data_IF_574906269230
#
_entry.id   IF_574906269230
#
_cell.length_a   1.000
_cell.length_b   1.000
_cell.length_c   1.000
_cell.angle_alpha   90.00
_cell.angle_beta   90.00
_cell.angle_gamma   90.00
#
_symmetry.space_group_name_H-M   'P 1'
#
loop_
_entity.id
_entity.type
_entity.pdbx_description
1 polymer ?
#
# COMPACT_ATOMS: atom_id res chain seq x y z
N UNK A 1 -76.63 -17.59 -10.26
CA UNK A 1 -76.29 -16.70 -10.08
C UNK A 1 -74.52 -16.48 -10.00
N UNK A 2 -73.56 -16.08 -10.12
CA UNK A 2 -72.25 -16.31 -10.07
C UNK A 2 -71.90 -14.92 -9.63
N UNK A 3 -70.82 -14.77 -8.43
CA UNK A 3 -69.72 -14.19 -8.76
C UNK A 3 -69.63 -14.45 -7.19
N UNK A 4 -68.16 -15.31 -6.42
CA UNK A 4 -67.03 -14.51 -6.99
C UNK A 4 -66.23 -13.47 -5.27
N UNK A 5 -65.56 -14.05 -4.50
CA UNK A 5 -64.89 -12.95 -3.86
C UNK A 5 -63.67 -13.89 -3.51
N UNK A 6 -62.71 -13.92 -4.48
CA UNK A 6 -61.19 -14.09 -4.47
C UNK A 6 -60.57 -12.79 -3.92
N UNK A 7 -60.04 -12.68 -2.68
CA UNK A 7 -59.07 -11.52 -2.44
C UNK A 7 -59.01 -10.99 -0.72
N UNK A 8 -57.94 -11.58 -0.03
CA UNK A 8 -57.50 -10.79 0.75
C UNK A 8 -56.58 -11.49 2.12
N UNK A 9 -55.91 -12.58 1.72
CA UNK A 9 -54.75 -13.27 2.17
C UNK A 9 -53.26 -13.28 1.74
N UNK A 10 -52.80 -12.46 0.86
CA UNK A 10 -51.50 -12.24 0.49
C UNK A 10 -51.13 -11.03 0.82
N UNK A 11 -50.77 -10.47 1.86
CA UNK A 11 -50.59 -9.41 2.14
C UNK A 11 -49.29 -9.67 3.25
N UNK A 12 -49.38 -9.97 4.17
CA UNK A 12 -48.65 -10.14 5.44
C UNK A 12 -46.99 -11.07 5.59
N UNK A 13 -47.03 -12.55 4.51
CA UNK A 13 -46.39 -13.23 4.54
C UNK A 13 -45.50 -13.03 3.58
N UNK A 14 -45.43 -11.70 2.85
CA UNK A 14 -44.41 -11.28 1.42
C UNK A 14 -43.74 -10.29 2.22
N UNK A 15 -43.68 -9.87 3.29
CA UNK A 15 -43.17 -8.49 4.30
C UNK A 15 -42.15 -9.10 5.25
N UNK A 16 -42.59 -10.60 5.71
CA UNK A 16 -41.61 -11.05 7.18
C UNK A 16 -40.65 -11.82 6.22
N UNK A 17 -40.92 -12.46 4.86
CA UNK A 17 -39.91 -12.77 4.18
C UNK A 17 -39.05 -11.60 3.41
N UNK A 18 -39.39 -10.62 3.32
CA UNK A 18 -38.57 -9.60 2.91
C UNK A 18 -37.50 -8.86 3.74
N UNK A 19 -38.15 -8.70 5.30
CA UNK A 19 -37.38 -8.65 6.20
C UNK A 19 -36.15 -9.82 6.30
N UNK A 20 -36.65 -11.18 6.64
CA UNK A 20 -35.62 -11.73 7.03
C UNK A 20 -34.94 -12.02 5.77
N UNK A 21 -35.23 -11.53 4.60
CA UNK A 21 -33.82 -12.07 3.42
C UNK A 21 -33.20 -10.35 3.47
N UNK A 22 -33.61 -8.86 3.82
CA UNK A 22 -32.79 -7.99 4.06
C UNK A 22 -32.07 -8.30 5.53
N UNK A 23 -32.41 -8.83 6.34
CA UNK A 23 -31.27 -8.72 8.06
C UNK A 23 -29.84 -9.87 7.37
N UNK A 24 -30.50 -11.09 6.67
CA UNK A 24 -29.72 -12.05 6.31
C UNK A 24 -28.77 -11.56 5.04
N UNK A 25 -29.29 -10.51 4.43
CA UNK A 25 -28.71 -10.14 3.26
C UNK A 25 -27.43 -9.00 3.82
N UNK A 26 -27.91 -8.16 4.52
CA UNK A 26 -27.08 -7.14 5.03
C UNK A 26 -26.08 -7.76 6.08
N UNK A 27 -25.77 -9.17 6.48
CA UNK A 27 -25.30 -9.73 7.23
C UNK A 27 -23.99 -9.84 6.45
N UNK A 28 -24.10 -10.32 5.32
CA UNK A 28 -23.22 -10.63 4.41
C UNK A 28 -22.78 -10.12 3.63
N UNK A 29 -23.09 -8.39 2.94
CA UNK A 29 -22.88 -7.29 2.41
C UNK A 29 -22.15 -6.71 3.92
N UNK A 30 -21.78 -7.00 4.75
CA UNK A 30 -21.17 -5.96 5.83
C UNK A 30 -19.39 -6.86 6.38
N UNK A 31 -19.22 -7.87 6.03
CA UNK A 31 -18.29 -8.49 6.52
C UNK A 31 -17.13 -7.73 5.32
N UNK A 32 -16.58 -7.04 5.99
CA UNK A 32 -14.87 -6.86 4.74
C UNK A 32 -14.21 -7.95 5.09
N UNK A 33 -13.50 -8.52 3.80
CA UNK A 33 -12.57 -9.69 4.43
C UNK A 33 -11.90 -9.27 5.66
N UNK A 34 -11.92 -9.89 6.41
CA UNK A 34 -10.72 -10.09 7.44
C UNK A 34 -9.04 -9.99 6.88
N UNK A 35 -8.65 -9.03 6.93
CA UNK A 35 -7.51 -8.23 6.27
C UNK A 35 -6.92 -8.45 7.55
N UNK A 36 -6.10 -9.88 8.10
CA UNK A 36 -5.51 -10.27 9.36
C UNK A 36 -3.92 -9.45 8.87
N UNK A 37 -4.52 -8.12 9.83
CA UNK A 37 -3.14 -7.37 9.77
C UNK A 37 -2.71 -7.62 10.59
N UNK A 38 -1.49 -8.70 9.99
CA UNK A 38 -0.71 -9.39 11.24
C UNK A 38 0.38 -8.36 11.33
N UNK A 39 0.86 -7.12 11.78
CA UNK A 39 1.39 -6.37 11.62
C UNK A 39 2.57 -6.76 13.71
N UNK A 40 3.14 -7.58 13.42
CA UNK A 40 4.18 -7.43 14.54
C UNK A 40 5.17 -8.79 13.45
N UNK A 41 5.74 -8.58 12.78
CA UNK A 41 6.54 -9.50 11.95
C UNK A 41 6.70 -9.95 10.52
N UNK A 42 5.93 -9.11 9.96
CA UNK A 42 6.36 -9.27 8.31
C UNK A 42 7.30 -8.51 7.91
N UNK A 43 8.65 -9.30 7.29
CA UNK A 43 9.21 -8.46 6.84
C UNK A 43 8.90 -7.34 5.87
N UNK A 44 9.79 -5.95 5.82
CA UNK A 44 9.06 -4.91 4.86
C UNK A 44 9.38 -5.42 3.62
N UNK A 45 8.33 -5.33 2.90
CA UNK A 45 8.77 -5.61 1.30
C UNK A 45 9.20 -4.45 0.65
N UNK A 46 10.49 -4.58 -0.16
CA UNK A 46 11.17 -3.68 -0.66
C UNK A 46 10.30 -2.97 -1.45
N UNK A 47 9.96 -3.78 -2.66
CA UNK A 47 9.44 -3.68 -3.66
C UNK A 47 7.98 -2.29 -4.09
N UNK A 48 7.45 -2.98 -2.57
CA UNK A 48 5.96 -1.95 -2.30
C UNK A 48 6.79 -0.83 -1.71
N UNK A 49 7.67 -0.36 -0.85
CA UNK A 49 8.16 0.58 -0.69
C UNK A 49 8.66 1.46 -1.24
N UNK A 50 9.02 0.85 -2.75
CA UNK A 50 10.01 1.48 -3.65
C UNK A 50 8.66 2.14 -4.73
N UNK A 51 7.67 1.48 -4.85
CA UNK A 51 6.46 1.51 -5.62
C UNK A 51 5.40 3.10 -5.08
N UNK A 52 5.22 3.07 -3.72
CA UNK A 52 4.32 3.46 -2.74
C UNK A 52 5.89 5.35 -3.08
N UNK A 53 7.15 5.19 -2.43
CA UNK A 53 7.78 6.35 -2.52
C UNK A 53 8.70 6.80 -3.45
N UNK A 54 9.35 6.02 -4.52
CA UNK A 54 10.09 6.22 -4.99
C UNK A 54 9.72 6.04 -6.75
N UNK A 55 8.60 5.25 -6.90
CA UNK A 55 8.61 5.35 -8.75
C UNK A 55 8.03 6.38 -8.96
N UNK A 56 7.56 7.41 -8.51
CA UNK A 56 6.63 8.67 -8.86
C UNK A 56 8.43 9.36 -9.14
N UNK A 57 9.29 9.42 -8.65
CA UNK A 57 10.24 10.47 -9.72
C UNK A 57 11.85 8.99 -10.32
N UNK A 58 11.84 7.98 -9.52
CA UNK A 58 12.29 7.07 -10.08
C UNK A 58 12.28 5.93 -11.65
N UNK A 59 10.96 6.32 -11.77
CA UNK A 59 10.47 4.95 -12.66
C UNK A 59 9.88 3.96 -11.94
N UNK A 60 9.19 2.83 -12.61
CA UNK A 60 8.40 1.88 -12.04
C UNK A 60 9.93 0.92 -11.45
N UNK A 61 10.35 0.55 -12.53
CA UNK A 61 11.61 -0.24 -12.63
C UNK A 61 13.02 0.34 -12.45
N UNK A 62 12.95 1.88 -11.67
CA UNK A 62 13.46 2.18 -11.52
C UNK A 62 14.94 2.38 -12.06
N UNK A 63 14.32 2.73 -13.84
CA UNK A 63 15.23 2.92 -14.54
C UNK A 63 15.09 4.66 -14.87
N UNK A 64 14.79 5.47 -13.99
CA UNK A 64 14.91 6.86 -14.21
C UNK A 64 13.44 7.56 -14.68
N UNK A 65 13.26 9.01 -14.23
CA UNK A 65 12.72 9.60 -15.17
C UNK A 65 12.64 10.88 -14.21
N UNK A 66 11.88 11.69 -13.54
CA UNK A 66 12.30 12.87 -13.04
C UNK A 66 13.92 13.26 -12.30
N UNK A 67 13.69 11.59 -11.47
CA UNK A 67 14.64 11.77 -10.72
C UNK A 67 15.94 10.40 -11.85
N UNK A 68 17.21 10.24 -11.06
CA UNK A 68 17.77 9.16 -12.07
C UNK A 68 17.71 8.09 -11.59
N UNK A 69 18.54 6.82 -13.03
CA UNK A 69 17.93 5.63 -12.91
C UNK A 69 18.99 5.27 -11.45
N UNK A 70 17.88 4.47 -10.62
CA UNK A 70 18.82 3.91 -9.52
C UNK A 70 19.12 2.15 -9.95
N UNK A 71 18.66 1.64 -10.64
CA UNK A 71 18.78 0.16 -11.05
C UNK A 71 20.31 0.15 -11.59
N UNK A 72 20.84 -0.45 -10.99
CA UNK A 72 21.95 -1.09 -11.00
C UNK A 72 23.16 0.41 -10.25
N UNK A 73 22.71 1.16 -9.77
CA UNK A 73 23.65 2.47 -9.59
C UNK A 73 23.76 2.30 -8.16
N UNK A 74 22.62 1.68 -6.98
CA UNK A 74 22.81 1.95 -6.47
C UNK A 74 23.58 0.48 -5.73
N UNK A 75 23.74 -0.54 -6.45
CA UNK A 75 24.21 -1.95 -6.49
C UNK A 75 25.82 -1.78 -5.44
N UNK A 76 26.47 -0.97 -6.09
CA UNK A 76 27.88 -1.03 -5.07
C UNK A 76 28.06 -0.09 -4.17
N UNK A 77 26.80 0.34 -3.55
CA UNK A 77 26.81 0.90 -2.29
C UNK A 77 26.88 0.41 -1.01
N UNK A 78 26.98 0.57 -0.24
CA UNK A 78 26.71 0.16 1.46
C UNK A 78 25.34 0.46 1.64
N UNK A 79 24.80 -0.62 2.97
CA UNK A 79 23.53 0.01 3.67
C UNK A 79 23.43 1.39 4.38
N UNK A 80 24.65 1.43 4.73
CA UNK A 80 24.43 2.60 5.32
C UNK A 80 24.92 3.71 4.26
N UNK A 81 25.53 4.01 3.29
CA UNK A 81 25.70 5.03 2.63
C UNK A 81 24.49 4.98 1.57
N UNK A 82 23.42 3.70 1.38
CA UNK A 82 22.51 4.18 1.21
C UNK A 82 21.37 4.89 2.01
N UNK A 83 21.44 4.44 3.23
CA UNK A 83 20.55 5.15 4.53
C UNK A 83 20.79 6.98 4.46
N UNK A 84 22.33 6.68 4.18
CA UNK A 84 22.46 8.34 4.10
C UNK A 84 22.17 8.87 2.85
N UNK A 85 21.98 8.44 1.97
CA UNK A 85 21.32 9.20 0.81
C UNK A 85 20.17 9.28 0.60
N UNK A 86 19.35 8.70 1.48
CA UNK A 86 17.76 8.12 1.55
C UNK A 86 17.29 9.50 2.60
N UNK A 87 18.22 9.41 3.79
CA UNK A 87 17.25 9.99 4.98
C UNK A 87 17.77 11.45 4.88
N UNK A 88 19.34 11.61 4.57
CA UNK A 88 19.64 13.17 4.86
C UNK A 88 20.35 13.75 3.22
N UNK A 89 20.24 12.67 2.32
CA UNK A 89 20.55 13.54 0.82
C UNK A 89 22.03 13.54 0.48
N UNK A 90 22.61 12.38 1.63
CA UNK A 90 24.34 12.44 1.50
C UNK A 90 25.16 11.21 0.42
N UNK A 91 25.51 11.39 -1.12
CA UNK A 91 25.84 10.35 -1.87
C UNK A 91 27.44 9.98 -1.31
N UNK A 92 27.13 8.47 -1.46
CA UNK A 92 28.62 7.79 -1.12
C UNK A 92 29.84 8.41 -1.88
N UNK A 93 29.72 9.22 -3.63
CA UNK A 93 30.46 10.38 -3.48
C UNK A 93 30.77 11.62 -3.32
N UNK A 94 30.02 12.23 -1.85
CA UNK A 94 30.42 13.22 -0.98
C UNK A 94 29.69 14.30 -1.63
N UNK A 95 28.43 14.26 -2.56
CA UNK A 95 27.22 15.10 -3.58
C UNK A 95 26.34 14.87 -2.59
N UNK A 96 25.94 16.03 -2.05
CA UNK A 96 24.31 16.70 -1.70
C UNK A 96 23.25 16.24 -2.99
N UNK A 97 22.49 15.41 -2.69
CA UNK A 97 21.36 15.30 -3.49
C UNK A 97 20.56 16.77 -3.57
N UNK A 98 20.11 16.74 -5.11
CA UNK A 98 19.04 17.76 -5.31
C UNK A 98 17.74 17.80 -3.94
N UNK A 99 17.24 19.02 -3.59
CA UNK A 99 16.55 19.25 -2.64
C UNK A 99 15.30 18.71 -2.82
N UNK A 100 14.80 18.64 -4.51
CA UNK A 100 13.54 18.30 -4.78
C UNK A 100 13.43 16.65 -4.51
N UNK A 101 14.71 15.66 -4.12
CA UNK A 101 14.75 14.38 -3.60
C UNK A 101 14.22 14.56 -2.30
N UNK A 102 12.93 13.95 -1.23
CA UNK A 102 13.42 14.09 -0.32
C UNK A 102 13.97 13.19 0.66
N UNK A 103 14.48 14.22 2.08
CA UNK A 103 14.90 13.80 2.95
C UNK A 103 14.08 13.25 4.01
N UNK A 104 14.55 11.46 3.65
CA UNK A 104 12.99 10.69 4.38
C UNK A 104 13.33 10.52 6.03
N UNK A 105 14.59 11.38 6.33
CA UNK A 105 14.48 10.94 7.73
C UNK A 105 13.10 11.79 8.31
N UNK A 106 12.47 12.77 7.84
CA UNK A 106 11.88 13.75 8.54
C UNK A 106 10.01 13.50 7.79
N UNK A 107 10.66 12.73 6.13
CA UNK A 107 9.31 12.73 5.41
C UNK A 107 8.20 11.23 5.88
N UNK A 108 9.34 10.53 5.79
CA UNK A 108 8.98 9.18 6.04
C UNK A 108 8.46 8.65 5.07
N UNK A 109 8.20 7.21 5.30
CA UNK A 109 7.46 6.21 3.98
C UNK A 109 6.03 6.14 4.34
N UNK A 110 5.94 6.29 6.04
CA UNK A 110 4.56 6.20 6.00
C UNK A 110 3.86 7.03 7.10
N UNK A 111 4.52 7.89 7.32
CA UNK A 111 4.52 9.06 8.16
C UNK A 111 5.17 9.24 9.25
N UNK A 112 6.23 8.04 9.48
CA UNK A 112 7.06 8.10 10.38
C UNK A 112 8.42 7.98 9.88
N UNK A 113 9.56 8.05 10.55
CA UNK A 113 10.97 7.61 10.29
C UNK A 113 11.06 7.00 9.82
N UNK A 114 11.43 6.25 8.68
CA UNK A 114 12.00 4.97 8.17
C UNK A 114 12.94 4.24 8.68
N UNK A 115 12.08 2.93 9.39
CA UNK A 115 12.96 1.84 10.22
C UNK A 115 14.10 1.43 9.63
N UNK A 116 15.37 0.72 10.26
CA UNK A 116 16.40 0.06 9.64
C UNK A 116 15.86 -1.13 8.68
N UNK A 117 14.92 -1.40 9.04
CA UNK A 117 14.06 -2.57 8.13
C UNK A 117 14.11 -2.24 6.84
N UNK A 118 13.09 -1.50 6.83
CA UNK A 118 12.80 -0.63 5.59
C UNK A 118 13.52 -0.50 4.73
N UNK A 119 14.58 0.32 4.97
CA UNK A 119 15.84 0.83 4.45
C UNK A 119 16.98 -0.23 3.25
N UNK A 120 17.02 -1.17 4.68
CA UNK A 120 17.51 -2.62 4.30
C UNK A 120 17.02 -3.34 3.25
N UNK A 121 15.25 -3.67 3.50
CA UNK A 121 14.53 -4.05 2.02
C UNK A 121 13.94 -3.64 0.75
N UNK A 122 14.71 -2.18 0.79
CA UNK A 122 14.54 -1.17 -0.12
C UNK A 122 15.75 -0.94 -0.52
N UNK A 123 16.78 -1.35 -0.14
CA UNK A 123 18.00 -1.47 -0.69
C UNK A 123 17.98 -2.93 -1.36
N UNK A 124 17.91 -4.00 -0.45
CA UNK A 124 17.80 -5.09 -1.35
C UNK A 124 17.18 -5.47 -2.48
N UNK A 125 15.94 -4.95 -2.23
CA UNK A 125 15.46 -4.88 -3.82
C UNK A 125 16.38 -3.81 -5.12
N UNK A 126 16.88 -3.00 -4.49
CA UNK A 126 17.17 -1.67 -5.51
C UNK A 126 17.96 -2.68 -6.26
N UNK A 127 19.20 -3.73 -5.38
CA UNK A 127 20.21 -4.28 -5.94
C UNK A 127 20.00 -5.79 -7.03
N UNK A 128 18.68 -6.16 -7.00
CA UNK A 128 17.55 -7.02 -7.41
C UNK A 128 17.26 -6.80 -8.88
N UNK A 129 17.32 -5.40 -9.39
CA UNK A 129 17.21 -4.50 -10.32
C UNK A 129 18.36 -4.85 -11.38
#
# INVERSE_FOLDING_TARGET
MRAAFVGAAFGFAAVALSVLGYVTGVNVAGSPPAVTVLQAGAAPRGAALFAANCAGCHGAAAQGAVGPKLAGLVRPWTDTAFADAVLDGRAPDGRTLAAMMPHFRTAGFDGSAPTPAQLTALHAYLKGL
#
